data_IF_481151444246
#
_entry.id   IF_481151444246
#
_cell.length_a   1.000
_cell.length_b   1.000
_cell.length_c   1.000
_cell.angle_alpha   90.00
_cell.angle_beta   90.00
_cell.angle_gamma   90.00
#
_symmetry.space_group_name_H-M   'P 1'
#
loop_
_entity.id
_entity.type
_entity.pdbx_description
1 polymer ?
#
# COMPACT_ATOMS: atom_id res chain seq x y z
N UNK A 1 -23.79 -16.87 27.44
CA UNK A 1 -22.89 -18.00 26.76
C UNK A 1 -23.66 -18.59 25.56
N UNK A 2 -23.51 -18.81 24.26
CA UNK A 2 -24.18 -19.45 23.42
C UNK A 2 -22.66 -19.17 22.57
N UNK A 3 -21.99 -21.18 22.40
CA UNK A 3 -20.88 -21.64 21.88
C UNK A 3 -21.41 -21.21 20.58
N UNK A 4 -20.15 -21.02 19.78
CA UNK A 4 -19.89 -21.08 18.09
C UNK A 4 -19.90 -22.61 18.41
N UNK A 5 -20.25 -23.43 17.01
CA UNK A 5 -19.62 -24.44 16.51
C UNK A 5 -18.50 -24.41 15.91
N UNK A 6 -17.32 -25.02 16.24
CA UNK A 6 -15.83 -25.72 15.32
C UNK A 6 -16.19 -25.93 14.43
N UNK A 7 -16.20 -25.60 13.27
CA UNK A 7 -15.90 -26.46 12.17
C UNK A 7 -14.85 -27.34 11.97
N UNK A 8 -14.62 -28.46 12.31
CA UNK A 8 -13.59 -29.09 11.37
C UNK A 8 -13.72 -29.67 10.42
N UNK A 9 -12.95 -29.01 9.17
CA UNK A 9 -12.68 -29.36 8.37
C UNK A 9 -11.43 -30.99 8.56
N UNK A 10 -11.73 -31.88 7.81
CA UNK A 10 -11.06 -33.12 7.38
C UNK A 10 -10.65 -32.96 6.34
N UNK A 11 -9.46 -33.00 6.10
CA UNK A 11 -9.06 -32.84 4.67
C UNK A 11 -9.63 -34.53 3.60
N UNK A 12 -10.84 -33.52 2.95
CA UNK A 12 -10.60 -34.88 2.13
C UNK A 12 -9.45 -34.63 0.73
N UNK A 13 -9.32 -35.72 0.24
CA UNK A 13 -8.71 -35.75 -0.91
C UNK A 13 -8.61 -35.54 -1.89
N UNK A 14 -9.71 -34.66 -2.66
CA UNK A 14 -9.68 -34.89 -3.99
C UNK A 14 -8.48 -35.28 -4.81
N UNK A 15 -8.80 -36.08 -5.50
CA UNK A 15 -7.85 -36.69 -6.56
C UNK A 15 -8.32 -36.27 -7.64
N UNK A 16 -7.76 -35.34 -8.60
CA UNK A 16 -7.74 -34.62 -9.72
C UNK A 16 -7.08 -35.17 -10.72
N UNK A 17 -7.34 -36.31 -11.35
CA UNK A 17 -6.46 -37.26 -12.39
C UNK A 17 -6.43 -36.21 -13.38
N UNK A 18 -5.18 -36.06 -13.93
CA UNK A 18 -5.14 -35.11 -14.90
C UNK A 18 -4.61 -36.26 -15.84
N UNK A 19 -4.45 -37.06 -16.72
CA UNK A 19 -3.76 -37.88 -17.43
C UNK A 19 -2.66 -36.82 -18.88
N UNK A 20 -1.52 -37.24 -18.80
CA UNK A 20 -0.82 -36.69 -19.58
C UNK A 20 0.66 -35.83 -18.95
N UNK A 21 1.93 -36.58 -19.15
CA UNK A 21 3.46 -36.44 -18.95
C UNK A 21 3.76 -35.53 -18.13
N UNK A 22 4.74 -35.98 -17.34
CA UNK A 22 5.82 -35.70 -16.60
C UNK A 22 5.52 -34.59 -15.64
N UNK A 23 4.44 -33.49 -15.99
CA UNK A 23 4.46 -32.24 -14.75
C UNK A 23 3.03 -32.25 -13.59
N UNK A 24 2.72 -33.32 -13.34
CA UNK A 24 1.73 -33.90 -12.70
C UNK A 24 2.05 -33.98 -10.85
N UNK A 25 3.57 -34.03 -10.96
CA UNK A 25 4.10 -34.35 -9.30
C UNK A 25 4.27 -32.92 -9.07
N UNK A 26 5.33 -31.85 -9.98
CA UNK A 26 5.28 -30.61 -10.19
C UNK A 26 4.25 -29.62 -9.12
N UNK A 27 3.37 -30.40 -9.88
CA UNK A 27 2.03 -28.76 -9.29
C UNK A 27 1.48 -29.26 -7.98
N UNK A 28 1.39 -30.88 -8.04
CA UNK A 28 0.72 -31.18 -6.86
C UNK A 28 1.61 -30.86 -5.76
N UNK A 29 2.95 -31.13 -5.89
CA UNK A 29 4.15 -30.47 -4.34
C UNK A 29 3.85 -29.08 -4.90
N UNK A 30 3.56 -28.03 -5.60
CA UNK A 30 3.85 -26.38 -5.51
C UNK A 30 2.60 -26.26 -5.05
N UNK A 31 1.56 -26.44 -5.06
CA UNK A 31 0.07 -26.08 -4.96
C UNK A 31 0.15 -26.89 -3.40
N UNK A 32 0.77 -28.22 -2.65
CA UNK A 32 0.44 -28.04 -1.46
C UNK A 32 1.79 -27.32 -0.71
N UNK A 33 2.57 -27.17 -0.79
CA UNK A 33 3.49 -26.17 -0.86
C UNK A 33 2.81 -24.52 -0.58
N UNK A 34 2.47 -24.40 -0.84
CA UNK A 34 1.82 -22.52 -1.70
C UNK A 34 0.58 -22.86 -0.72
N UNK A 35 -0.17 -24.24 -0.05
CA UNK A 35 -1.28 -23.83 0.48
C UNK A 35 -0.51 -24.06 2.01
N UNK A 36 0.57 -24.00 2.23
CA UNK A 36 1.56 -24.88 3.30
C UNK A 36 1.50 -23.27 4.10
N UNK A 37 2.18 -22.48 3.46
CA UNK A 37 2.51 -21.34 3.42
C UNK A 37 1.76 -20.50 3.68
N UNK A 38 0.93 -20.47 3.18
CA UNK A 38 -0.48 -19.50 2.85
C UNK A 38 -1.41 -19.93 4.23
N UNK A 39 -1.36 -21.26 5.02
CA UNK A 39 -1.98 -21.74 5.96
C UNK A 39 -1.60 -21.35 7.44
N UNK A 40 -0.43 -20.62 7.40
CA UNK A 40 0.70 -20.25 8.50
C UNK A 40 0.35 -18.87 9.00
N UNK A 41 -0.35 -18.51 8.23
CA UNK A 41 -0.30 -16.79 8.89
C UNK A 41 -2.33 -15.82 8.84
N UNK A 42 -2.16 -15.77 9.92
CA UNK A 42 -4.00 -15.33 10.22
C UNK A 42 -3.70 -14.00 9.67
N UNK A 43 -3.77 -13.65 8.53
CA UNK A 43 -4.71 -12.54 7.80
C UNK A 43 -5.88 -12.55 8.52
N UNK A 44 -5.67 -11.07 9.29
CA UNK A 44 -7.61 -10.45 9.69
C UNK A 44 -7.81 -9.60 9.32
N UNK A 45 -8.74 -9.27 8.74
CA UNK A 45 -9.56 -8.38 7.84
C UNK A 45 -9.35 -7.37 8.41
N UNK A 46 -9.06 -6.11 7.72
CA UNK A 46 -8.79 -4.68 8.43
C UNK A 46 -10.21 -4.13 8.92
N UNK A 47 -11.14 -4.48 8.23
CA UNK A 47 -12.41 -4.05 9.08
C UNK A 47 -13.11 -4.21 10.22
N UNK A 48 -12.44 -4.85 10.75
CA UNK A 48 -13.04 -4.62 12.47
C UNK A 48 -11.73 -3.39 13.04
N UNK A 49 -10.69 -3.19 12.77
CA UNK A 49 -9.79 -2.29 13.29
C UNK A 49 -10.28 -0.62 13.04
N UNK A 50 -11.35 -0.49 12.17
CA UNK A 50 -11.79 0.94 11.80
C UNK A 50 -13.15 1.44 12.06
N UNK A 51 -13.74 0.39 13.18
CA UNK A 51 -15.13 0.83 14.05
C UNK A 51 -14.08 1.33 14.93
N UNK A 52 -14.67 3.31 15.16
CA UNK A 52 -14.20 3.73 16.43
C UNK A 52 -14.78 3.36 17.57
N UNK A 53 -14.04 3.50 18.29
CA UNK A 53 -14.90 2.67 19.57
C UNK A 53 -16.28 3.67 19.78
N UNK A 54 -17.09 3.34 20.75
CA UNK A 54 -18.57 4.19 21.53
C UNK A 54 -18.05 5.35 21.94
N UNK A 55 -16.80 5.31 22.61
CA UNK A 55 -16.33 6.70 23.67
C UNK A 55 -14.90 7.43 22.00
N UNK A 56 -14.83 6.96 21.16
CA UNK A 56 -14.19 7.74 20.02
C UNK A 56 -15.22 8.55 19.51
N UNK A 57 -16.46 7.84 18.81
CA UNK A 57 -17.47 7.97 17.90
C UNK A 57 -18.24 9.39 19.06
N UNK A 58 -18.50 9.08 20.51
CA UNK A 58 -18.95 9.90 21.35
C UNK A 58 -17.92 11.42 21.45
N UNK A 59 -16.42 11.08 21.55
CA UNK A 59 -15.82 12.10 21.28
C UNK A 59 -15.78 12.92 19.92
N UNK A 60 -16.20 12.39 18.94
CA UNK A 60 -15.99 13.42 17.64
C UNK A 60 -17.53 13.83 17.47
N UNK A 61 -18.95 13.48 18.21
CA UNK A 61 -19.83 13.76 18.07
C UNK A 61 -19.97 15.31 19.52
N UNK A 62 -19.06 15.44 20.31
CA UNK A 62 -18.61 16.55 21.02
C UNK A 62 -18.02 17.51 20.52
N UNK A 63 -17.03 17.29 19.56
CA UNK A 63 -15.97 18.35 18.64
C UNK A 63 -17.32 19.16 17.70
N UNK A 64 -18.08 18.06 17.21
CA UNK A 64 -19.23 19.11 16.09
C UNK A 64 -19.67 20.30 16.81
N UNK A 65 -20.34 20.27 18.23
CA UNK A 65 -21.11 21.16 18.64
C UNK A 65 -20.54 22.16 18.87
N UNK A 66 -18.95 22.61 18.85
CA UNK A 66 -18.51 24.03 19.51
C UNK A 66 -17.90 24.30 18.36
N UNK A 67 -18.54 24.97 17.25
CA UNK A 67 -18.38 25.87 16.01
C UNK A 67 -18.72 27.56 16.54
N UNK A 68 -18.06 27.87 18.03
CA UNK A 68 -18.33 29.26 18.15
C UNK A 68 -17.53 29.66 18.89
N UNK A 69 -15.80 29.36 18.88
CA UNK A 69 -15.02 29.68 19.98
C UNK A 69 -14.02 28.81 19.33
N UNK A 70 -12.93 29.52 18.18
CA UNK A 70 -11.79 28.72 17.57
C UNK A 70 -10.58 28.54 18.61
N UNK A 71 -10.88 27.45 19.60
CA UNK A 71 -9.38 27.07 20.31
C UNK A 71 -9.13 26.63 18.85
N UNK A 72 -7.54 26.94 18.81
CA UNK A 72 -6.82 26.28 18.36
C UNK A 72 -6.18 24.74 18.38
N UNK A 73 -6.57 23.95 18.21
CA UNK A 73 -6.65 22.59 18.37
C UNK A 73 -5.12 22.47 18.74
N UNK A 74 -4.48 21.39 19.19
CA UNK A 74 -2.92 21.78 19.90
C UNK A 74 -2.52 20.53 19.04
N UNK A 75 -1.40 21.19 17.83
CA UNK A 75 -0.88 20.12 17.35
C UNK A 75 -0.43 18.68 17.94
N UNK A 76 -0.38 18.25 16.94
CA UNK A 76 -0.23 16.50 17.43
C UNK A 76 1.07 16.17 17.07
N UNK A 77 1.62 15.10 18.73
CA UNK A 77 3.17 14.99 18.65
C UNK A 77 3.42 13.76 17.86
N UNK A 78 4.66 14.16 17.26
CA UNK A 78 5.01 13.43 16.30
C UNK A 78 5.38 11.83 16.33
N UNK A 79 5.53 11.60 17.93
CA UNK A 79 5.08 10.20 18.44
C UNK A 79 3.98 9.68 18.31
N UNK A 80 3.34 10.62 18.35
CA UNK A 80 1.54 9.79 18.46
C UNK A 80 1.26 10.16 17.00
N UNK A 81 1.65 10.58 16.03
CA UNK A 81 1.45 10.88 14.50
C UNK A 81 1.58 9.50 13.89
N UNK A 82 2.98 9.00 14.81
CA UNK A 82 3.70 7.68 13.31
C UNK A 82 4.04 6.70 14.70
N UNK A 83 2.65 6.43 15.35
CA UNK A 83 2.40 5.10 16.82
C UNK A 83 1.79 3.92 16.47
N UNK A 84 1.11 4.40 14.95
CA UNK A 84 -0.25 3.51 14.65
C UNK A 84 0.28 2.18 13.53
N UNK A 85 0.36 1.15 13.76
CA UNK A 85 0.38 0.05 12.68
C UNK A 85 0.08 0.37 11.72
N UNK A 86 -1.31 -0.26 11.59
CA UNK A 86 -1.99 0.24 10.96
C UNK A 86 -2.90 1.65 9.99
N UNK A 87 -1.47 2.37 9.35
CA UNK A 87 -1.73 3.59 8.93
C UNK A 87 -1.96 5.00 9.89
N UNK A 88 -2.02 6.34 9.25
CA UNK A 88 -2.33 7.13 10.77
C UNK A 88 -4.07 7.57 11.20
N UNK A 89 -3.82 8.05 12.22
CA UNK A 89 -5.39 7.73 12.98
C UNK A 89 -5.58 9.16 11.99
N UNK A 90 -7.34 8.94 11.63
CA UNK A 90 -7.73 9.81 10.82
C UNK A 90 -8.51 11.32 11.43
N UNK A 91 -8.49 11.24 12.94
CA UNK A 91 -8.37 12.88 13.43
C UNK A 91 -7.40 13.64 13.05
N UNK A 92 -5.93 12.74 13.04
CA UNK A 92 -4.70 13.24 13.06
C UNK A 92 -4.12 13.82 11.34
N UNK A 93 -4.48 12.98 10.47
CA UNK A 93 -4.82 13.35 8.91
C UNK A 93 -5.88 14.65 8.93
N UNK A 94 -6.92 14.25 9.33
CA UNK A 94 -7.67 15.41 9.64
C UNK A 94 -7.40 16.68 9.71
N UNK A 95 -6.61 16.92 11.03
CA UNK A 95 -5.98 17.97 11.57
C UNK A 95 -4.84 18.18 10.70
N UNK A 96 -4.08 17.71 9.97
CA UNK A 96 -3.05 17.88 9.23
C UNK A 96 -3.44 18.54 7.71
N UNK A 97 -4.38 17.82 7.45
CA UNK A 97 -5.04 18.63 6.09
C UNK A 97 -5.61 19.95 6.64
N UNK A 98 -5.90 20.30 7.43
CA UNK A 98 -6.99 21.56 7.58
C UNK A 98 -6.14 22.43 8.35
N UNK A 99 -4.60 22.25 8.69
CA UNK A 99 -3.81 23.30 8.59
C UNK A 99 -3.53 23.40 7.33
N UNK A 100 -2.60 22.44 7.03
CA UNK A 100 -1.99 22.66 5.57
C UNK A 100 -2.78 23.22 4.32
N UNK A 101 -4.39 22.94 4.58
CA UNK A 101 -5.00 23.22 2.73
C UNK A 101 -5.34 24.90 3.09
N UNK A 102 -5.12 25.95 4.23
CA UNK A 102 -4.84 27.22 4.57
C UNK A 102 -3.67 27.87 3.65
N UNK A 103 -2.90 27.38 3.65
CA UNK A 103 -1.61 27.60 3.22
C UNK A 103 -1.17 26.32 1.71
N UNK A 104 -1.09 25.34 1.60
CA UNK A 104 -0.88 24.47 0.70
C UNK A 104 -1.42 24.32 -0.41
N UNK A 105 -1.33 25.02 -1.78
CA UNK A 105 -2.16 25.01 -2.83
C UNK A 105 -2.57 23.90 -3.30
N UNK A 106 -2.32 22.51 -3.27
CA UNK A 106 -2.58 21.39 -3.78
C UNK A 106 -2.10 20.07 -3.12
N UNK A 107 -2.77 19.00 -3.05
CA UNK A 107 -2.47 18.06 -2.03
C UNK A 107 -2.21 16.87 -3.12
N UNK A 108 -1.38 15.95 -2.47
CA UNK A 108 -0.81 14.81 -3.49
C UNK A 108 -1.28 13.42 -2.01
N UNK A 109 -2.76 12.97 -2.47
CA UNK A 109 -3.29 12.22 -1.30
C UNK A 109 -2.75 10.50 -1.26
N UNK A 110 -1.98 10.12 -0.76
CA UNK A 110 -1.30 8.73 -0.69
C UNK A 110 -1.53 7.45 -0.10
N UNK A 111 -2.45 6.88 -0.65
CA UNK A 111 -3.35 5.87 -0.23
C UNK A 111 -2.44 4.39 -1.05
N UNK A 112 -3.38 3.09 -0.44
CA UNK A 112 -2.82 2.24 -0.69
C UNK A 112 -2.38 1.40 0.88
N UNK A 113 -1.14 0.45 0.45
CA UNK A 113 -0.33 -0.58 1.59
C UNK A 113 0.84 0.28 1.87
N UNK A 114 1.97 -0.75 2.64
CA UNK A 114 2.74 -0.54 3.07
C UNK A 114 4.34 0.15 1.65
N UNK A 115 4.11 -0.19 0.47
CA UNK A 115 4.94 0.30 -0.32
C UNK A 115 4.72 1.59 -0.26
N UNK A 116 4.08 2.65 0.48
CA UNK A 116 4.15 4.20 0.52
C UNK A 116 4.57 4.15 2.30
N UNK A 117 3.10 3.84 2.47
CA UNK A 117 3.32 4.04 4.42
C UNK A 117 4.14 2.65 4.88
N UNK A 118 6.11 2.71 4.59
CA UNK A 118 6.59 2.29 5.31
C UNK A 118 7.38 2.58 6.78
N UNK A 119 6.60 3.03 7.75
CA UNK A 119 7.42 3.43 8.92
C UNK A 119 7.46 2.55 9.96
N UNK A 120 6.31 1.80 9.66
CA UNK A 120 6.88 0.69 10.37
C UNK A 120 8.09 -0.39 10.50
N UNK A 121 8.27 -0.52 9.43
CA UNK A 121 9.56 -1.47 8.99
C UNK A 121 11.02 -0.70 9.79
N UNK A 122 10.97 1.02 9.14
CA UNK A 122 12.18 1.73 9.95
C UNK A 122 12.31 1.77 11.40
N UNK A 123 10.76 1.92 12.03
CA UNK A 123 10.98 1.31 13.62
C UNK A 123 11.20 0.17 14.53
N UNK A 124 10.52 -0.93 13.74
CA UNK A 124 10.53 -2.32 13.76
C UNK A 124 10.38 -2.86 13.13
N UNK A 125 11.18 -4.37 13.28
CA UNK A 125 11.24 -4.82 11.88
C UNK A 125 10.37 -6.47 12.20
N UNK A 126 9.28 -6.22 13.05
CA UNK A 126 8.81 -7.44 13.56
C UNK A 126 7.02 -6.74 13.73
N UNK A 127 6.58 -8.47 12.17
CA UNK A 127 5.33 -7.73 11.79
C UNK A 127 4.11 -7.46 12.88
N UNK A 128 2.86 -7.22 12.31
CA UNK A 128 2.02 -7.04 13.55
C UNK A 128 2.33 -5.64 15.03
N UNK A 129 3.64 -5.79 15.46
CA UNK A 129 3.56 -4.75 16.63
C UNK A 129 3.69 -4.09 16.09
N UNK A 130 2.78 -2.76 17.59
CA UNK A 130 2.71 -1.80 17.26
C UNK A 130 4.05 -0.71 17.71
N UNK A 131 3.94 0.27 16.47
CA UNK A 131 5.18 1.20 17.01
C UNK A 131 5.25 1.42 18.78
N UNK A 132 6.58 0.89 19.24
CA UNK A 132 6.67 1.20 20.43
C UNK A 132 6.70 3.02 20.53
N UNK A 133 5.83 3.47 21.45
CA UNK A 133 6.20 5.24 21.32
C UNK A 133 7.74 5.58 21.56
N UNK A 134 8.34 5.81 20.18
CA UNK A 134 10.12 5.60 20.28
C UNK A 134 10.47 7.17 20.31
N UNK A 135 11.47 7.49 20.92
CA UNK A 135 12.05 8.65 20.37
C UNK A 135 12.53 8.69 18.86
N UNK A 136 11.68 10.24 18.16
CA UNK A 136 11.76 10.63 17.03
C UNK A 136 13.17 11.21 16.68
N UNK A 137 14.26 10.12 17.63
CA UNK A 137 15.78 11.37 17.54
C UNK A 137 16.82 10.19 16.58
N UNK A 138 16.06 9.17 15.96
CA UNK A 138 16.93 8.17 15.44
C UNK A 138 17.49 9.10 13.49
N UNK A 139 18.28 9.93 13.10
CA UNK A 139 18.75 10.80 12.07
C UNK A 139 18.85 9.51 11.13
N UNK A 140 18.69 8.23 11.18
CA UNK A 140 18.90 7.37 10.05
C UNK A 140 17.55 7.03 9.37
N UNK A 141 16.19 7.59 10.11
CA UNK A 141 15.28 7.12 9.91
C UNK A 141 14.30 8.51 9.67
N UNK A 142 15.06 9.45 10.52
CA UNK A 142 13.40 10.38 10.74
C UNK A 142 14.36 11.60 10.33
N UNK A 143 13.80 13.17 10.33
CA UNK A 143 14.69 14.04 9.80
C UNK A 143 13.47 15.60 10.23
N UNK A 144 13.73 16.32 10.21
CA UNK A 144 12.66 17.62 10.95
C UNK A 144 11.77 17.70 10.21
N UNK A 145 10.65 18.28 10.47
CA UNK A 145 9.37 18.38 9.85
C UNK A 145 9.48 19.52 8.57
N UNK A 146 9.05 19.19 7.59
CA UNK A 146 9.38 19.90 6.41
C UNK A 146 7.56 20.52 6.15
N UNK A 147 7.71 21.46 4.59
CA UNK A 147 6.83 21.64 3.87
C UNK A 147 5.22 21.97 4.54
N UNK A 148 5.27 22.30 5.69
CA UNK A 148 3.96 22.88 6.50
C UNK A 148 3.89 21.78 7.62
N UNK A 149 4.67 20.95 8.03
CA UNK A 149 4.42 19.75 9.01
C UNK A 149 5.05 20.25 10.30
N UNK A 150 6.18 21.17 9.72
CA UNK A 150 6.41 21.70 11.08
C UNK A 150 5.74 22.56 12.17
N UNK A 151 4.19 23.35 11.28
CA UNK A 151 3.60 23.79 12.40
C UNK A 151 2.16 22.57 12.32
N UNK A 152 2.51 21.53 11.91
CA UNK A 152 1.36 20.50 12.01
C UNK A 152 1.62 19.23 12.97
N UNK A 153 3.06 19.42 13.38
CA UNK A 153 3.39 18.07 14.56
C UNK A 153 3.70 19.15 15.45
N UNK A 154 3.85 18.48 16.62
CA UNK A 154 5.44 19.12 17.73
C UNK A 154 5.79 17.82 18.52
N UNK A 155 6.80 18.29 19.32
CA UNK A 155 7.38 17.39 20.13
C UNK A 155 7.02 17.03 20.96
N UNK A 156 6.70 16.28 21.82
CA UNK A 156 5.84 15.82 22.80
C UNK A 156 6.23 16.91 23.97
N UNK A 157 7.78 17.06 24.13
CA UNK A 157 8.37 17.62 25.46
C UNK A 157 8.88 19.26 24.79
N UNK A 158 8.39 19.56 23.58
CA UNK A 158 8.99 20.67 23.14
C UNK A 158 10.50 21.16 23.76
N UNK A 159 11.26 20.54 23.51
CA UNK A 159 12.44 20.44 23.38
C UNK A 159 13.37 20.26 22.06
N UNK A 160 12.40 20.40 21.30
CA UNK A 160 13.61 19.63 19.61
C UNK A 160 12.61 20.30 18.34
N UNK A 161 12.74 20.65 17.63
CA UNK A 161 11.92 20.66 16.38
C UNK A 161 11.36 19.04 15.95
N UNK A 162 9.91 19.35 15.45
CA UNK A 162 8.90 17.91 15.30
C UNK A 162 9.84 17.10 14.08
N UNK A 163 9.27 15.93 13.98
CA UNK A 163 10.57 15.45 12.98
C UNK A 163 9.17 14.29 12.49
N UNK A 164 9.61 13.94 11.22
CA UNK A 164 9.15 13.17 9.99
C UNK A 164 9.69 11.88 9.56
N UNK A 165 9.11 10.84 9.92
CA UNK A 165 9.88 9.83 9.32
C UNK A 165 10.21 10.03 7.88
N UNK A 166 10.73 9.41 7.19
CA UNK A 166 11.67 9.79 5.95
C UNK A 166 11.11 8.27 5.28
N UNK A 167 9.87 8.23 5.21
CA UNK A 167 9.24 7.60 4.31
C UNK A 167 8.66 8.23 2.66
N UNK A 168 8.09 7.83 2.16
CA UNK A 168 7.67 8.18 0.45
C UNK A 168 6.93 9.69 0.86
N UNK A 169 6.28 10.13 1.49
CA UNK A 169 5.60 11.57 2.18
C UNK A 169 6.12 12.49 2.43
N UNK A 170 7.75 12.47 3.14
CA UNK A 170 8.73 13.02 3.58
C UNK A 170 9.66 13.44 2.38
N UNK A 171 10.07 11.98 1.83
CA UNK A 171 10.84 12.64 0.56
C UNK A 171 9.82 13.45 -0.68
N UNK A 172 8.79 12.80 -0.66
CA UNK A 172 7.80 14.15 -1.51
C UNK A 172 7.75 15.64 -1.29
N UNK A 173 7.06 15.90 -0.41
CA UNK A 173 7.04 16.57 0.72
C UNK A 173 8.55 17.79 0.55
N UNK A 174 9.77 17.19 0.54
CA UNK A 174 10.76 17.79 0.79
C UNK A 174 11.47 18.23 -1.24
N UNK A 175 11.38 17.05 -2.01
CA UNK A 175 11.47 17.54 -3.17
C UNK A 175 10.21 18.18 -3.78
N UNK A 176 9.17 18.10 -3.53
CA UNK A 176 8.46 19.11 -3.96
C UNK A 176 8.80 20.59 -3.34
N UNK A 177 9.02 20.82 -1.80
CA UNK A 177 9.50 22.68 -1.77
C UNK A 177 10.79 22.31 -2.45
N UNK A 178 11.93 21.99 -3.01
CA UNK A 178 12.47 22.50 -3.52
C UNK A 178 12.30 22.22 -4.60
N UNK A 179 11.73 21.92 -5.77
CA UNK A 179 11.50 21.63 -6.91
C UNK A 179 10.10 22.68 -7.63
N UNK A 180 9.07 22.93 -6.61
CA UNK A 180 8.00 23.55 -7.24
C UNK A 180 8.31 24.51 -5.84
N UNK A 181 8.65 25.23 -5.25
CA UNK A 181 8.73 25.83 -3.94
C UNK A 181 7.92 25.50 -2.53
N UNK A 182 8.41 25.55 -1.55
CA UNK A 182 7.78 26.00 -0.35
C UNK A 182 5.99 26.18 -0.32
N UNK A 183 5.24 24.31 -0.16
CA UNK A 183 4.00 24.52 0.18
C UNK A 183 3.26 24.71 -1.08
N UNK A 184 3.42 24.35 -2.57
CA UNK A 184 2.90 24.81 -3.82
C UNK A 184 2.00 23.71 -3.86
N UNK A 185 2.83 22.60 -2.89
CA UNK A 185 2.33 20.92 -3.68
C UNK A 185 2.69 19.98 -2.12
N UNK A 186 1.52 19.92 -1.30
CA UNK A 186 1.89 18.95 0.16
C UNK A 186 1.60 17.61 -0.01
N UNK A 187 2.19 16.45 0.35
CA UNK A 187 1.51 15.00 0.75
C UNK A 187 0.93 14.93 2.03
N UNK A 188 -0.13 13.92 1.32
CA UNK A 188 -1.28 13.56 3.04
C UNK A 188 -0.72 11.98 2.81
N UNK A 189 -0.06 11.33 3.87
CA UNK A 189 0.03 9.75 4.18
C UNK A 189 -0.99 9.24 4.32
N UNK A 190 -2.04 8.52 3.83
CA UNK A 190 -3.24 8.02 4.18
C UNK A 190 -3.16 6.31 3.60
N UNK A 191 -2.23 5.60 3.37
CA UNK A 191 -1.70 4.47 3.19
C UNK A 191 -2.04 3.45 4.35
N UNK A 192 -1.94 2.18 4.52
CA UNK A 192 -2.69 1.51 5.43
C UNK A 192 -1.98 0.40 5.57
N UNK A 193 -0.94 -0.18 6.06
CA UNK A 193 0.33 -1.08 6.31
C UNK A 193 -0.64 -2.20 6.42
N UNK A 194 -0.15 -3.28 5.61
CA UNK A 194 -0.64 -4.57 5.39
C UNK A 194 -2.02 -4.73 5.07
N UNK A 195 -3.16 -3.74 4.38
CA UNK A 195 -3.97 -3.59 3.67
C UNK A 195 -3.71 -4.22 2.06
N UNK A 196 -5.26 -4.70 1.68
CA UNK A 196 -5.35 -5.26 0.57
C UNK A 196 -6.63 -4.46 -0.56
N UNK A 197 -5.95 -4.86 -1.85
CA UNK A 197 -7.51 -4.14 -2.76
C UNK A 197 -8.56 -4.71 -2.59
N UNK A 198 -8.40 -5.81 -2.28
CA UNK A 198 -9.60 -7.36 -1.98
C UNK A 198 -10.56 -6.95 -0.81
N UNK A 199 -10.24 -6.42 -0.15
CA UNK A 199 -10.86 -6.12 1.35
C UNK A 199 -11.50 -4.56 0.92
N UNK A 200 -11.21 -3.51 0.44
CA UNK A 200 -11.18 -2.06 -0.07
C UNK A 200 -12.68 -2.78 -1.35
N UNK A 201 -12.88 -3.31 -1.87
CA UNK A 201 -13.65 -4.27 -3.42
C UNK A 201 -14.81 -4.96 -2.37
N UNK A 202 -14.39 -6.07 -1.48
CA UNK A 202 -15.79 -6.32 -0.61
C UNK A 202 -16.39 -5.83 0.44
N UNK A 203 -15.22 -5.10 0.93
CA UNK A 203 -15.70 -4.79 2.51
C UNK A 203 -16.39 -2.90 2.11
N UNK A 204 -15.75 -2.47 1.67
CA UNK A 204 -15.76 -0.88 1.12
C UNK A 204 -14.42 -0.15 1.60
N UNK A 205 -14.41 1.04 1.63
CA UNK A 205 -13.07 1.94 1.90
C UNK A 205 -13.10 2.11 3.62
N UNK A 206 -11.57 1.73 3.54
CA UNK A 206 -10.98 1.66 5.06
C UNK A 206 -11.73 3.36 5.73
N UNK A 207 -10.83 4.11 6.83
CA UNK A 207 -11.27 4.90 7.47
C UNK A 207 -10.57 6.09 7.01
N UNK A 208 -9.23 5.91 6.54
CA UNK A 208 -8.02 6.87 5.87
C UNK A 208 -8.56 6.82 4.10
N UNK A 209 -9.31 5.76 3.51
CA UNK A 209 -9.78 6.21 2.20
C UNK A 209 -11.16 6.74 2.40
N UNK A 210 -11.92 6.92 3.25
CA UNK A 210 -12.58 7.84 3.22
C UNK A 210 -12.55 8.87 3.99
N UNK A 211 -11.52 9.19 4.24
CA UNK A 211 -10.76 10.38 4.68
C UNK A 211 -10.06 11.18 3.35
N UNK A 212 -9.50 10.78 2.33
CA UNK A 212 -9.52 11.02 0.81
C UNK A 212 -10.48 11.12 0.33
N UNK A 213 -11.44 10.66 0.28
CA UNK A 213 -12.99 10.49 -1.00
C UNK A 213 -13.53 11.76 -0.58
N UNK A 214 -13.50 12.24 0.85
CA UNK A 214 -14.31 13.03 2.14
C UNK A 214 -13.94 14.33 1.78
N UNK A 215 -12.14 14.74 1.38
CA UNK A 215 -10.92 16.09 1.68
C UNK A 215 -10.10 15.91 0.51
N UNK A 216 -10.13 14.96 -0.69
CA UNK A 216 -9.93 15.55 -2.25
C UNK A 216 -10.73 16.76 -3.06
N UNK A 217 -10.05 17.33 -3.65
CA UNK A 217 -10.31 18.24 -4.25
C UNK A 217 -10.11 18.55 -5.61
N UNK A 218 -10.48 19.22 -6.69
CA UNK A 218 -10.30 19.03 -8.30
C UNK A 218 -8.72 19.21 -8.56
N UNK A 219 -8.16 20.32 -8.13
CA UNK A 219 -6.38 20.37 -7.70
C UNK A 219 -5.61 19.32 -7.28
N UNK A 220 -6.43 18.78 -7.11
CA UNK A 220 -5.55 17.66 -5.88
C UNK A 220 -5.51 16.82 -6.91
N UNK A 221 -4.24 15.69 -6.02
CA UNK A 221 -3.86 14.17 -7.05
C UNK A 221 -4.06 13.17 -6.08
N UNK A 222 -4.19 11.59 -6.46
CA UNK A 222 -4.18 10.40 -5.92
C UNK A 222 -2.94 9.45 -6.16
N UNK A 223 -2.22 9.36 -5.26
CA UNK A 223 -1.15 7.98 -5.95
C UNK A 223 -1.42 6.77 -5.02
N UNK A 224 -1.72 5.81 -5.57
CA UNK A 224 -2.50 4.95 -4.97
C UNK A 224 -1.39 3.78 -5.34
N UNK A 225 -0.76 2.53 -4.51
CA UNK A 225 -0.01 1.42 -4.09
C UNK A 225 -0.85 0.46 -3.35
N UNK A 226 -1.50 -0.58 -4.64
CA UNK A 226 -2.18 -1.60 -3.76
C UNK A 226 -1.79 -3.20 -5.04
N UNK A 227 -2.01 -4.19 -4.07
CA UNK A 227 -1.94 -5.61 -4.81
C UNK A 227 -1.08 -6.83 -4.72
N UNK A 228 0.04 -5.86 -4.02
CA UNK A 228 0.96 -6.72 -3.22
C UNK A 228 0.64 -7.84 -2.11
N UNK A 229 0.56 -7.03 -1.37
CA UNK A 229 -0.76 -7.84 0.01
C UNK A 229 -1.32 -8.56 -0.75
N UNK A 230 -2.20 -8.50 -1.42
CA UNK A 230 -3.19 -9.12 -2.15
C UNK A 230 -2.43 -10.67 -2.58
N UNK A 231 -1.88 -10.68 -3.10
CA UNK A 231 -0.64 -12.09 -3.65
C UNK A 231 0.20 -12.55 -2.58
N UNK A 232 0.69 -11.85 -1.64
CA UNK A 232 1.70 -12.10 -0.85
C UNK A 232 0.88 -12.75 0.66
N UNK A 233 -0.14 -12.19 1.13
CA UNK A 233 -0.58 -12.47 2.74
C UNK A 233 -1.91 -12.97 2.56
N UNK A 234 -2.77 -12.35 1.34
CA UNK A 234 -4.47 -12.75 1.41
C UNK A 234 -4.47 -13.96 0.14
N UNK A 235 -3.97 -14.68 -1.06
CA UNK A 235 -4.44 -15.26 -1.72
C UNK A 235 -5.26 -16.03 -1.65
N UNK A 236 -6.55 -15.86 -2.84
CA UNK A 236 -7.10 -16.87 -2.91
C UNK A 236 -6.57 -17.85 -3.76
N UNK A 237 -7.54 -19.50 -3.46
CA UNK A 237 -7.26 -20.01 -4.21
C UNK A 237 -7.28 -20.20 -5.74
N UNK A 238 -8.03 -19.60 -5.80
CA UNK A 238 -8.26 -19.21 -7.45
C UNK A 238 -6.57 -18.62 -8.07
N UNK A 239 -6.36 -17.57 -7.23
CA UNK A 239 -4.97 -16.80 -7.66
C UNK A 239 -3.97 -17.66 -6.98
N UNK A 240 -3.91 -18.52 -6.04
CA UNK A 240 -2.57 -19.64 -5.89
C UNK A 240 -2.50 -20.27 -7.25
N UNK A 241 -3.95 -20.98 -7.43
CA UNK A 241 -3.60 -22.27 -8.67
C UNK A 241 -3.08 -20.92 -9.95
N UNK A 242 -3.82 -20.34 -10.17
CA UNK A 242 -3.18 -19.08 -11.15
C UNK A 242 -1.44 -18.46 -11.01
N UNK A 243 -0.98 -18.65 -9.93
CA UNK A 243 -0.21 -18.41 -10.11
C UNK A 243 0.80 -19.38 -10.15
N UNK A 244 0.69 -20.75 -10.15
CA UNK A 244 1.11 -21.60 -10.55
C UNK A 244 1.22 -22.25 -11.21
N UNK A 245 0.42 -22.05 -12.59
CA UNK A 245 0.17 -22.08 -14.26
C UNK A 245 1.18 -20.85 -14.68
N UNK A 246 0.65 -19.70 -13.74
CA UNK A 246 1.85 -18.41 -14.61
C UNK A 246 3.50 -18.80 -14.57
N UNK A 247 3.29 -19.67 -13.26
CA UNK A 247 5.13 -20.15 -13.33
C UNK A 247 5.38 -21.23 -14.11
N UNK A 248 4.55 -22.15 -14.33
CA UNK A 248 4.98 -23.35 -15.21
C UNK A 248 4.63 -23.03 -16.73
N UNK A 249 4.38 -21.70 -16.99
CA UNK A 249 4.49 -21.42 -18.60
C UNK A 249 5.60 -21.36 -18.96
N UNK A 250 5.62 -21.46 -20.17
CA UNK A 250 6.91 -21.02 -21.27
C UNK A 250 7.24 -19.19 -21.59
N UNK A 251 8.45 -18.89 -20.97
CA UNK A 251 8.74 -17.54 -21.10
C UNK A 251 8.11 -16.73 -22.08
N UNK A 252 7.91 -17.33 -23.24
CA UNK A 252 7.74 -16.70 -24.32
C UNK A 252 5.82 -16.84 -24.25
N UNK A 253 5.19 -17.56 -23.64
CA UNK A 253 3.72 -17.10 -23.44
C UNK A 253 3.48 -16.15 -22.60
N UNK A 254 4.36 -16.21 -21.27
CA UNK A 254 4.36 -15.21 -20.52
C UNK A 254 4.74 -13.66 -21.12
N UNK A 255 5.90 -13.61 -21.93
CA UNK A 255 5.67 -12.15 -23.03
C UNK A 255 4.51 -12.44 -23.83
N UNK A 256 4.38 -12.34 -24.38
CA UNK A 256 2.89 -12.15 -25.28
C UNK A 256 1.90 -12.14 -24.94
N UNK A 257 2.14 -12.44 -23.15
CA UNK A 257 0.22 -12.02 -22.19
C UNK A 257 -0.61 -13.39 -22.58
N UNK A 258 0.07 -14.31 -23.13
CA UNK A 258 -1.04 -16.01 -23.37
C UNK A 258 -0.84 -16.91 -22.33
N UNK A 259 0.06 -16.87 -21.51
CA UNK A 259 0.34 -17.63 -20.56
C UNK A 259 -0.96 -17.38 -19.76
N UNK A 260 -0.97 -19.17 -19.37
CA UNK A 260 -2.67 -19.74 -18.21
C UNK A 260 -2.11 -18.81 -16.60
N UNK A 261 -3.45 -17.99 -16.65
CA UNK A 261 -3.32 -17.30 -15.04
C UNK A 261 -3.33 -15.93 -15.63
N UNK A 262 -2.57 -15.37 -17.19
CA UNK A 262 -2.67 -13.82 -17.62
C UNK A 262 -4.02 -13.17 -17.46
N UNK A 263 -4.73 -13.45 -18.10
CA UNK A 263 -6.04 -13.04 -18.17
C UNK A 263 -6.88 -12.93 -16.57
N UNK A 264 -6.78 -13.81 -16.03
CA UNK A 264 -7.00 -13.91 -14.89
C UNK A 264 -6.58 -12.43 -13.70
N UNK A 265 -5.54 -12.34 -13.71
CA UNK A 265 -4.82 -11.33 -13.13
C UNK A 265 -5.24 -10.04 -13.48
N UNK A 266 -4.94 -10.05 -14.93
CA UNK A 266 -5.58 -8.98 -15.58
C UNK A 266 -6.80 -8.71 -15.60
N UNK A 267 -7.86 -9.05 -15.29
CA UNK A 267 -9.25 -8.78 -15.28
C UNK A 267 -9.57 -8.98 -13.68
N UNK A 268 -8.62 -9.10 -13.14
CA UNK A 268 -8.55 -8.85 -11.04
C UNK A 268 -8.06 -7.75 -11.04
N UNK A 269 -7.09 -7.65 -11.54
CA UNK A 269 -6.35 -6.15 -11.19
C UNK A 269 -7.23 -4.88 -11.45
N UNK A 270 -7.56 -5.13 -12.80
CA UNK A 270 -8.80 -4.15 -13.58
C UNK A 270 -9.65 -3.89 -12.91
N UNK A 271 -10.52 -4.90 -12.42
CA UNK A 271 -11.68 -4.74 -11.58
C UNK A 271 -11.45 -4.27 -10.06
N UNK A 272 -10.41 -4.91 -9.80
CA UNK A 272 -10.51 -4.25 -8.40
C UNK A 272 -9.56 -2.71 -7.90
N UNK A 273 -8.75 -2.33 -8.90
CA UNK A 273 -7.96 -0.97 -8.86
C UNK A 273 -9.44 -0.24 -8.92
N UNK A 274 -9.84 -0.22 -10.30
CA UNK A 274 -11.11 0.65 -10.31
C UNK A 274 -12.32 0.56 -10.03
N UNK A 275 -12.71 -0.37 -9.11
CA UNK A 275 -12.98 -0.15 -8.06
C UNK A 275 -12.86 0.39 -6.94
N UNK A 276 -12.02 0.79 -6.72
CA UNK A 276 -10.95 1.07 -5.28
C UNK A 276 -10.90 3.05 -6.38
N UNK A 277 -10.47 3.36 -7.58
CA UNK A 277 -11.01 4.25 -7.48
C UNK A 277 -12.39 4.79 -7.64
N UNK A 278 -13.15 4.21 -8.22
CA UNK A 278 -14.57 4.53 -8.15
C UNK A 278 -14.68 5.29 -6.52
N UNK A 279 -14.87 4.60 -5.61
CA UNK A 279 -15.14 4.56 -4.32
C UNK A 279 -14.08 6.14 -3.69
N UNK A 280 -13.14 6.07 -3.81
CA UNK A 280 -12.08 7.50 -3.67
C UNK A 280 -12.66 8.65 -4.25
N UNK A 281 -13.18 8.41 -5.15
CA UNK A 281 -13.92 9.72 -6.92
C UNK A 281 -15.29 9.97 -6.31
N UNK A 282 -15.61 9.15 -5.86
CA UNK A 282 -17.29 9.33 -5.56
C UNK A 282 -17.87 10.97 -5.57
N UNK A 283 -17.08 11.70 -4.39
CA UNK A 283 -17.57 12.71 -4.26
C UNK A 283 -17.26 13.99 -5.02
N UNK A 284 -15.63 13.89 -5.60
CA UNK A 284 -15.01 14.86 -5.88
C UNK A 284 -13.96 13.60 -6.71
N UNK A 285 -14.01 14.25 -8.55
CA UNK A 285 -12.49 13.93 -8.96
C UNK A 285 -11.67 14.94 -8.95
N UNK A 286 -10.12 14.01 -8.66
CA UNK A 286 -8.71 14.82 -8.61
C UNK A 286 -8.45 15.05 -10.04
N UNK A 287 -7.34 15.82 -10.37
CA UNK A 287 -6.68 16.45 -11.48
C UNK A 287 -6.27 14.94 -12.12
N UNK A 288 -5.58 14.22 -11.39
CA UNK A 288 -5.20 12.84 -11.21
C UNK A 288 -5.22 11.74 -10.89
N UNK A 289 -5.00 10.56 -10.99
CA UNK A 289 -4.79 9.11 -10.26
C UNK A 289 -3.64 8.65 -10.74
N UNK A 290 -2.50 8.07 -10.11
CA UNK A 290 -1.46 7.31 -10.06
C UNK A 290 -1.72 6.42 -9.69
N UNK A 291 -1.72 5.35 -10.44
CA UNK A 291 -2.17 3.67 -9.83
C UNK A 291 -0.33 3.10 -9.76
N UNK A 292 0.35 2.95 -8.78
CA UNK A 292 1.79 2.25 -9.11
C UNK A 292 1.68 1.09 -8.88
N UNK A 293 2.03 0.41 -10.04
CA UNK A 293 2.47 -1.31 -10.20
C UNK A 293 3.14 -1.52 -9.48
N UNK A 294 3.41 -2.53 -9.17
CA UNK A 294 4.39 -3.24 -7.66
C UNK A 294 5.65 -3.72 -8.82
N UNK A 295 6.73 -3.21 -7.89
CA UNK A 295 8.02 -3.07 -8.30
C UNK A 295 8.59 -4.60 -7.62
N UNK A 296 9.97 -4.49 -8.09
CA UNK A 296 10.19 -5.73 -8.13
C UNK A 296 10.89 -6.17 -6.82
N UNK A 297 10.92 -7.04 -6.33
CA UNK A 297 11.59 -7.49 -4.62
C UNK A 297 13.19 -7.55 -4.94
N UNK A 298 13.64 -7.39 -3.54
CA UNK A 298 14.99 -7.42 -3.93
C UNK A 298 15.07 -8.67 -4.55
N UNK A 299 16.33 -8.78 -4.90
CA UNK A 299 17.54 -9.71 -5.57
C UNK A 299 17.70 -11.04 -4.63
N UNK A 300 18.51 -10.33 -3.62
CA UNK A 300 19.40 -10.52 -2.31
C UNK A 300 17.92 -11.34 -1.61
N UNK A 301 19.45 -12.75 -1.34
CA UNK A 301 18.42 -13.87 -0.63
C UNK A 301 18.19 -13.53 0.55
N UNK A 302 17.25 -13.08 1.82
CA UNK A 302 17.32 -13.18 3.15
C UNK A 302 16.14 -14.46 3.46
N UNK A 303 16.15 -15.36 3.91
CA UNK A 303 15.29 -16.69 4.56
C UNK A 303 14.23 -15.67 5.48
N UNK A 304 15.24 -14.68 6.23
CA UNK A 304 14.51 -14.51 7.62
C UNK A 304 13.78 -13.46 7.27
N UNK A 305 13.43 -12.73 6.11
CA UNK A 305 12.37 -11.56 5.75
C UNK A 305 11.79 -12.40 5.39
N UNK A 306 10.02 -11.67 6.05
CA UNK A 306 8.78 -11.78 6.10
C UNK A 306 8.69 -12.50 4.77
N UNK A 307 8.85 -11.67 3.64
CA UNK A 307 8.36 -12.48 2.78
C UNK A 307 9.10 -13.64 1.74
N UNK A 308 10.12 -13.92 2.42
CA UNK A 308 10.90 -14.98 2.12
C UNK A 308 10.71 -16.33 1.91
N UNK A 309 9.66 -17.04 2.51
CA UNK A 309 8.61 -18.23 2.10
C UNK A 309 7.64 -18.08 0.99
N UNK A 310 7.19 -16.80 0.39
CA UNK A 310 6.77 -16.55 -0.54
C UNK A 310 7.05 -16.50 -1.94
N UNK A 311 8.49 -15.70 -1.69
CA UNK A 311 9.65 -15.29 -2.57
C UNK A 311 10.15 -16.48 -3.01
N UNK A 312 10.11 -17.23 -2.41
CA UNK A 312 11.11 -18.87 -2.37
C UNK A 312 9.91 -20.03 -3.15
N UNK A 313 8.67 -19.90 -2.90
CA UNK A 313 7.65 -20.32 -3.49
C UNK A 313 7.55 -20.04 -5.15
N UNK A 314 7.27 -18.38 -4.98
CA UNK A 314 7.31 -18.16 -6.63
C UNK A 314 8.19 -18.20 -7.50
N UNK A 315 9.72 -18.77 -6.78
CA UNK A 315 10.62 -19.23 -7.47
C UNK A 315 11.84 -18.20 -7.94
N UNK A 316 11.56 -17.14 -6.95
CA UNK A 316 12.06 -15.83 -7.37
C UNK A 316 13.35 -15.79 -6.97
N UNK A 317 13.75 -16.55 -5.76
CA UNK A 317 15.18 -16.70 -5.64
C UNK A 317 15.92 -17.46 -6.39
N UNK A 318 15.33 -18.18 -7.34
CA UNK A 318 16.01 -19.07 -8.31
C UNK A 318 16.30 -18.08 -9.39
N UNK A 319 14.71 -17.12 -9.75
CA UNK A 319 15.09 -17.02 -11.41
C UNK A 319 14.28 -15.40 -11.02
N UNK A 320 14.43 -14.55 -10.52
CA UNK A 320 14.15 -13.31 -10.27
C UNK A 320 13.35 -12.75 -11.47
N UNK A 321 14.00 -12.88 -12.80
CA UNK A 321 13.46 -11.99 -14.29
C UNK A 321 12.30 -13.08 -14.42
N UNK A 322 11.86 -14.04 -14.06
CA UNK A 322 10.89 -14.94 -14.14
C UNK A 322 9.71 -13.89 -13.76
N UNK A 323 9.56 -13.40 -12.29
CA UNK A 323 8.48 -12.58 -12.07
C UNK A 323 8.47 -11.61 -12.60
N UNK A 324 9.58 -10.98 -12.73
CA UNK A 324 9.74 -9.16 -13.42
C UNK A 324 8.99 -9.32 -14.68
N UNK A 325 9.08 -10.86 -15.21
CA UNK A 325 8.49 -10.60 -16.52
C UNK A 325 6.90 -10.75 -16.26
N UNK A 326 6.38 -11.41 -15.49
CA UNK A 326 5.09 -11.59 -15.28
C UNK A 326 4.76 -10.18 -15.15
N UNK A 327 4.85 -9.44 -13.85
CA UNK A 327 5.08 -8.42 -13.42
C UNK A 327 4.73 -7.37 -14.56
N UNK A 328 5.76 -6.96 -15.16
CA UNK A 328 6.08 -6.15 -16.96
C UNK A 328 4.76 -6.51 -17.66
N UNK A 329 4.53 -7.48 -18.28
CA UNK A 329 3.78 -7.97 -19.32
C UNK A 329 1.93 -7.65 -18.72
N UNK A 330 1.80 -8.00 -17.24
CA UNK A 330 0.76 -7.36 -16.54
C UNK A 330 0.25 -5.81 -16.62
N UNK A 331 1.74 -5.40 -16.09
CA UNK A 331 1.33 -3.55 -16.17
C UNK A 331 1.59 -3.31 -18.20
N UNK A 332 1.88 -4.10 -18.62
CA UNK A 332 1.56 -3.58 -19.75
C UNK A 332 0.48 -3.72 -20.89
N UNK A 333 -0.25 -4.77 -20.39
CA UNK A 333 -1.82 -5.27 -20.27
C UNK A 333 -2.66 -4.27 -20.06
N UNK A 334 -2.50 -3.99 -18.42
CA UNK A 334 -3.54 -3.31 -17.78
C UNK A 334 -3.01 -1.58 -18.14
N UNK A 335 -2.27 -1.30 -18.50
CA UNK A 335 -1.67 0.04 -19.19
C UNK A 335 -2.95 0.56 -20.73
N UNK A 336 -2.45 -0.70 -21.16
CA UNK A 336 -3.45 -0.62 -22.51
C UNK A 336 -4.81 -0.73 -22.47
N UNK A 337 -5.19 -1.22 -21.32
CA UNK A 337 -6.68 -1.44 -21.05
C UNK A 337 -7.30 -0.26 -20.94
N UNK A 338 -8.20 0.71 -21.35
CA UNK A 338 -9.19 1.59 -20.72
C UNK A 338 -9.72 1.58 -19.58
N UNK A 339 -10.19 2.85 -18.95
CA UNK A 339 -10.69 2.99 -18.05
C UNK A 339 -12.20 2.35 -17.99
N UNK A 340 -13.07 2.00 -16.89
CA UNK A 340 -14.66 1.88 -17.05
C UNK A 340 -14.83 2.85 -17.28
N UNK A 341 -16.25 2.70 -18.32
CA UNK A 341 -17.18 4.20 -19.02
C UNK A 341 -17.33 5.32 -17.83
N UNK A 342 -17.98 5.01 -16.94
CA UNK A 342 -18.11 5.53 -16.22
C UNK A 342 -16.95 6.61 -15.01
N UNK A 343 -16.12 6.19 -15.62
CA UNK A 343 -14.39 7.12 -15.21
C UNK A 343 -13.85 7.51 -16.53
N UNK A 344 -14.80 7.89 -17.45
CA UNK A 344 -14.66 8.60 -18.45
C UNK A 344 -14.01 10.10 -18.21
N UNK A 345 -12.97 10.68 -18.83
CA UNK A 345 -12.16 11.68 -18.67
C UNK A 345 -11.88 11.85 -17.43
N UNK A 346 -11.39 11.22 -16.41
CA UNK A 346 -10.29 11.29 -15.03
C UNK A 346 -9.22 10.78 -15.44
N UNK A 347 -7.90 11.38 -15.73
CA UNK A 347 -7.02 11.04 -15.96
C UNK A 347 -6.03 10.18 -15.02
N UNK A 348 -6.02 8.95 -15.32
CA UNK A 348 -5.81 7.36 -14.87
C UNK A 348 -4.23 6.98 -15.43
N UNK A 349 -3.39 7.35 -14.71
CA UNK A 349 -1.90 6.79 -14.80
C UNK A 349 -1.83 5.28 -14.09
N UNK A 350 -1.01 4.08 -14.80
CA UNK A 350 -0.57 3.03 -14.65
C UNK A 350 0.95 3.06 -14.23
N UNK A 351 1.81 3.32 -13.69
CA UNK A 351 2.59 3.76 -13.46
C UNK A 351 3.84 2.49 -13.20
N UNK A 352 4.88 2.38 -14.12
CA UNK A 352 5.85 0.85 -13.90
C UNK A 352 6.68 1.45 -12.51
N UNK A 353 6.16 1.27 -11.53
CA UNK A 353 6.76 1.72 -10.15
C UNK A 353 8.11 0.28 -10.29
N UNK A 354 8.31 -0.83 -10.97
CA UNK A 354 9.27 -1.61 -11.26
C UNK A 354 10.59 -1.01 -11.59
N UNK A 355 10.39 0.40 -12.48
CA UNK A 355 11.67 0.84 -13.25
C UNK A 355 12.51 1.77 -11.99
N UNK A 356 11.92 1.74 -11.43
CA UNK A 356 12.31 2.56 -9.83
C UNK A 356 13.02 2.12 -9.11
N UNK A 357 12.87 1.02 -8.49
CA UNK A 357 13.09 -0.20 -7.56
C UNK A 357 12.79 -1.44 -8.29
N UNK A 358 13.85 -1.81 -9.14
CA UNK A 358 14.35 -2.87 -9.91
C UNK A 358 14.92 -4.03 -9.40
N UNK A 359 14.58 -4.18 -8.33
CA UNK A 359 14.97 -5.21 -7.11
C UNK A 359 16.81 -5.52 -7.08
N UNK A 360 17.26 -4.65 -7.98
CA UNK A 360 19.15 -5.11 -7.63
C UNK A 360 19.98 -4.21 -6.94
N UNK A 361 19.41 -3.28 -6.34
CA UNK A 361 20.01 -2.36 -5.38
C UNK A 361 19.06 -2.69 -3.78
N UNK A 362 19.84 -3.80 -3.49
CA UNK A 362 19.10 -3.94 -1.94
C UNK A 362 19.41 -2.82 -0.57
N UNK A 363 19.66 -1.79 -0.66
CA UNK A 363 19.85 -0.80 0.02
C UNK A 363 18.42 0.54 -0.50
N UNK A 364 17.68 -0.37 -1.46
CA UNK A 364 16.54 0.37 -2.04
C UNK A 364 15.17 -0.70 -0.74
N UNK A 365 15.76 -1.73 -0.20
CA UNK A 365 14.72 -2.52 0.34
C UNK A 365 14.65 -2.38 1.95
N UNK A 366 13.62 -2.39 2.71
CA UNK A 366 13.63 -3.43 3.96
C UNK A 366 13.01 -4.24 3.51
N UNK A 367 13.48 -5.86 3.94
CA UNK A 367 12.67 -7.04 4.30
C UNK A 367 12.11 -7.56 3.25
N UNK A 368 13.43 -7.38 2.04
CA UNK A 368 13.11 -7.51 0.29
C UNK A 368 11.99 -6.82 -0.29
N UNK A 369 10.88 -6.22 0.56
CA UNK A 369 10.03 -5.78 -0.16
C UNK A 369 9.23 -4.50 0.24
N UNK A 370 9.88 -3.97 1.28
CA UNK A 370 9.69 -2.85 2.01
C UNK A 370 10.12 -1.51 1.35
N UNK A 371 9.91 -0.14 1.12
CA UNK A 371 11.03 0.56 0.54
C UNK A 371 12.00 0.99 1.64
N UNK A 372 12.86 0.65 1.98
CA UNK A 372 13.98 1.46 2.61
C UNK A 372 14.11 3.44 2.33
N UNK A 373 14.67 4.19 3.09
CA UNK A 373 14.33 5.35 2.93
C UNK A 373 15.15 6.31 1.84
N UNK A 374 16.26 5.17 1.40
CA UNK A 374 16.64 5.33 0.21
C UNK A 374 15.60 4.91 -1.15
N UNK A 375 14.54 3.91 -1.06
CA UNK A 375 14.17 3.22 -1.94
C UNK A 375 13.15 4.82 -1.87
N UNK A 376 12.14 4.71 -0.89
CA UNK A 376 11.14 5.74 -0.54
C UNK A 376 11.81 7.56 -1.60
N UNK A 377 13.11 7.66 -1.17
CA UNK A 377 13.32 9.00 -1.82
C UNK A 377 13.31 8.40 -3.62
N UNK A 378 13.73 7.47 -4.17
CA UNK A 378 13.24 6.97 -4.90
C UNK A 378 11.91 7.05 -6.07
N UNK A 379 11.13 6.41 -5.40
CA UNK A 379 9.59 6.30 -5.31
C UNK A 379 9.16 7.91 -4.98
N UNK A 380 9.27 8.60 -4.59
CA UNK A 380 8.76 10.41 -4.57
C UNK A 380 9.87 10.95 -5.46
N UNK A 381 11.19 10.73 -6.10
CA UNK A 381 11.21 11.47 -6.74
C UNK A 381 10.22 10.98 -8.22
N UNK A 382 10.23 10.09 -8.23
CA UNK A 382 9.61 9.30 -9.50
C UNK A 382 7.91 9.71 -9.84
N UNK A 383 7.60 9.98 -8.34
CA UNK A 383 6.02 10.25 -8.87
C UNK A 383 5.77 11.64 -8.40
N UNK A 384 6.56 12.82 -8.22
CA UNK A 384 7.04 13.86 -8.73
C UNK A 384 6.85 14.40 -9.78
N UNK A 385 7.93 13.99 -10.75
CA UNK A 385 7.84 14.28 -12.00
C UNK A 385 6.42 13.55 -12.78
N UNK A 386 5.53 12.76 -11.84
CA UNK A 386 4.39 12.25 -13.05
C UNK A 386 3.03 13.35 -12.77
N UNK A 387 3.38 14.26 -11.79
CA UNK A 387 2.48 15.24 -11.34
C UNK A 387 2.48 16.61 -12.94
N UNK A 388 1.25 17.15 -12.99
CA UNK A 388 1.03 18.20 -14.14
C UNK A 388 1.86 19.61 -13.66
N UNK A 389 3.15 19.65 -14.36
CA UNK A 389 3.50 20.97 -13.93
C UNK A 389 2.58 22.17 -13.87
#
# INVERSE_FOLDING_TARGET
>A
MLGYPSLSFTATTTRVVLYGFGGSFVLCHCLAELASAFGQEHYTPLHGCGKLSPSEAAHDSLYAQNVGGRKRKSPVSDREFYSEYHGHKVRDLQWVHSELRRECGRFVFLCGDSSLDNKHWFFTKEPGQQIPKREMSDDAITAPAINGYEICLTDRDETREPRMAMDVSYWFNRLAAEDLGPLECCTIMASVEASTAADRHHFGLLAQDQFIRDSVSEDDFIVMSVGGNDVALAPTWATAVNIALYNLSPQWLVFLGLAPGHRHFLNWFHKVIYSYIRQLVARKRPAKVVVNMIYYPDEAIDEQAWPGATLKILGYDANPGRLQLVLRTLHRSLAAKAPPRDLAGLDVEVFPLFTVLDGADTGDYEQRVEPSVQGGEKIARALLGRLPQ
#
